data_IF_424203349643
#
_entry.id   IF_424203349643
#
_cell.length_a   1.000
_cell.length_b   1.000
_cell.length_c   1.000
_cell.angle_alpha   90.00
_cell.angle_beta   90.00
_cell.angle_gamma   90.00
#
_symmetry.space_group_name_H-M   'P 1'
#
loop_
_entity.id
_entity.type
_entity.pdbx_description
1 polymer ?
#
# COMPACT_ATOMS: atom_id res chain seq x y z
N UNK A 1 22.90 21.36 14.70
CA UNK A 1 23.31 20.31 13.25
C UNK A 1 21.73 20.50 12.47
N UNK A 2 22.11 21.13 11.33
CA UNK A 2 20.92 20.23 9.68
C UNK A 2 20.93 18.59 9.38
N UNK A 3 20.07 18.89 9.36
CA UNK A 3 19.47 17.47 8.60
C UNK A 3 20.05 17.22 7.15
N UNK A 4 20.10 15.84 6.39
CA UNK A 4 19.83 16.71 5.23
C UNK A 4 18.57 16.41 4.22
N UNK A 5 18.00 15.78 5.33
CA UNK A 5 16.20 15.37 4.74
C UNK A 5 15.24 15.52 5.82
N UNK A 6 14.55 16.28 5.87
CA UNK A 6 13.32 16.51 6.43
C UNK A 6 12.24 15.96 5.93
N UNK A 7 11.78 14.51 5.99
CA UNK A 7 11.00 13.86 5.88
C UNK A 7 9.05 14.90 6.96
N UNK A 8 7.70 15.30 6.09
CA UNK A 8 6.74 15.35 6.64
C UNK A 8 5.57 14.40 6.42
N UNK A 9 5.76 13.54 7.31
CA UNK A 9 4.12 12.19 7.27
C UNK A 9 5.02 11.14 7.11
N UNK A 10 4.79 10.01 8.78
CA UNK A 10 4.77 9.28 8.94
C UNK A 10 4.03 7.95 8.33
N UNK A 11 3.91 8.05 7.53
CA UNK A 11 2.32 7.20 6.77
C UNK A 11 3.58 6.39 5.54
N UNK A 12 2.89 5.59 4.80
CA UNK A 12 3.78 4.46 4.24
C UNK A 12 4.88 4.85 3.27
N UNK A 13 4.90 5.95 2.67
CA UNK A 13 5.86 6.84 1.52
C UNK A 13 6.85 7.70 2.71
N UNK A 14 6.38 8.21 3.84
CA UNK A 14 7.26 8.72 4.68
C UNK A 14 8.07 7.74 4.92
N UNK A 15 7.50 7.10 5.88
CA UNK A 15 8.47 5.58 6.76
C UNK A 15 9.00 4.47 5.66
N UNK A 16 9.08 4.77 4.49
CA UNK A 16 9.93 3.84 3.05
C UNK A 16 10.88 4.92 2.76
N UNK A 17 10.58 6.27 2.38
CA UNK A 17 11.76 7.06 2.53
C UNK A 17 13.22 7.40 3.46
N UNK A 18 12.49 7.28 4.99
CA UNK A 18 12.91 7.36 5.98
C UNK A 18 13.98 6.21 6.25
N UNK A 19 13.71 5.16 5.75
CA UNK A 19 14.28 3.91 5.76
C UNK A 19 15.39 3.68 4.96
N UNK A 20 15.00 4.01 3.51
CA UNK A 20 15.77 4.21 2.66
C UNK A 20 16.79 5.20 2.49
N UNK A 21 16.23 6.54 2.89
CA UNK A 21 17.46 7.47 2.85
C UNK A 21 18.42 7.17 4.15
N UNK A 22 18.33 7.10 5.28
CA UNK A 22 19.30 6.38 5.99
C UNK A 22 20.09 5.59 6.21
N UNK A 23 19.08 4.12 5.48
CA UNK A 23 19.97 3.20 5.41
C UNK A 23 21.37 3.10 4.59
N UNK A 24 20.94 4.71 3.28
CA UNK A 24 22.33 5.11 2.81
C UNK A 24 23.39 6.44 3.33
N UNK A 25 23.14 6.55 4.91
CA UNK A 25 24.12 7.41 5.02
C UNK A 25 23.40 9.16 5.26
N UNK A 26 22.24 9.15 4.46
CA UNK A 26 21.89 10.43 4.54
C UNK A 26 21.19 10.64 6.07
N UNK A 27 21.56 12.01 6.69
CA UNK A 27 20.80 12.65 8.11
C UNK A 27 20.06 12.92 8.00
N UNK A 28 19.26 11.89 8.26
CA UNK A 28 16.87 11.83 7.75
C UNK A 28 16.27 12.42 9.46
N UNK A 29 15.71 13.35 9.40
CA UNK A 29 14.44 13.76 10.57
C UNK A 29 13.24 12.97 9.27
N UNK A 30 12.40 12.35 10.46
CA UNK A 30 11.01 12.19 10.31
C UNK A 30 10.10 12.53 11.52
N UNK A 31 8.65 13.66 10.76
CA UNK A 31 7.94 13.61 11.96
C UNK A 31 6.89 13.67 11.59
N UNK A 32 5.82 13.67 12.18
CA UNK A 32 4.36 13.09 12.16
C UNK A 32 3.77 13.87 12.96
N UNK A 33 2.52 14.56 12.69
CA UNK A 33 1.31 15.65 13.58
C UNK A 33 0.47 14.93 14.25
N UNK A 34 0.64 13.39 14.11
CA UNK A 34 -0.35 12.10 15.33
C UNK A 34 0.53 10.68 15.08
N UNK A 35 -0.26 9.80 15.19
CA UNK A 35 0.71 8.71 15.38
C UNK A 35 1.30 8.44 14.01
N UNK A 36 2.36 7.25 13.76
CA UNK A 36 3.06 6.75 12.35
C UNK A 36 2.00 6.23 12.30
N UNK A 37 1.28 6.19 10.68
CA UNK A 37 0.56 5.32 9.84
C UNK A 37 -0.94 6.37 10.58
N UNK A 38 -1.38 6.67 11.53
CA UNK A 38 -2.50 6.68 11.76
C UNK A 38 -3.49 7.53 10.54
N UNK A 39 -3.38 7.93 9.71
CA UNK A 39 -4.20 8.28 8.68
C UNK A 39 -4.76 7.33 7.63
N UNK A 40 -4.42 7.57 6.38
CA UNK A 40 -4.85 6.66 5.15
C UNK A 40 -4.38 5.04 5.54
N UNK A 41 -3.02 4.97 6.04
CA UNK A 41 -2.14 3.69 6.08
C UNK A 41 -3.55 3.19 7.33
N UNK A 42 -3.52 3.75 8.72
CA UNK A 42 -4.48 3.05 9.32
C UNK A 42 -6.54 2.18 8.75
N UNK A 43 -6.98 3.11 7.86
CA UNK A 43 -8.11 2.49 6.86
C UNK A 43 -8.02 2.22 5.76
N UNK A 44 -6.74 1.50 5.85
CA UNK A 44 -6.87 0.56 4.43
C UNK A 44 -7.61 -0.60 4.40
N UNK A 45 -8.00 -1.50 3.35
CA UNK A 45 -8.44 -2.25 3.72
C UNK A 45 -7.37 -3.42 3.54
N UNK A 46 -6.09 -3.03 3.96
CA UNK A 46 -4.84 -4.30 3.90
C UNK A 46 -4.64 -4.51 2.78
N UNK A 47 -4.70 -4.84 1.32
CA UNK A 47 -5.12 -5.11 0.02
C UNK A 47 -3.92 -4.12 -0.42
N UNK A 48 -2.60 -5.24 -1.70
CA UNK A 48 -1.92 -4.49 -1.98
C UNK A 48 -2.23 -5.51 -3.43
N UNK A 49 -3.20 -4.09 -4.06
CA UNK A 49 -3.98 -4.73 -5.30
C UNK A 49 -2.95 -4.77 -6.62
N UNK A 50 -3.21 -5.25 -7.58
CA UNK A 50 -2.55 -5.47 -9.13
C UNK A 50 -3.28 -4.95 -9.89
N UNK A 51 -4.35 -4.03 -10.36
CA UNK A 51 -4.92 -3.16 -11.16
C UNK A 51 -5.94 -3.83 -11.45
N UNK A 52 -6.74 -4.71 -11.27
CA UNK A 52 -7.41 -5.47 -12.31
C UNK A 52 -8.41 -4.83 -12.78
N UNK A 53 -9.20 -3.70 -12.42
CA UNK A 53 -10.28 -2.93 -12.83
C UNK A 53 -9.76 -2.03 -14.04
N UNK A 54 -7.97 -1.80 -14.20
CA UNK A 54 -7.69 -0.93 -14.89
C UNK A 54 -7.90 -1.43 -16.09
N UNK A 55 -8.03 -2.82 -16.29
CA UNK A 55 -7.78 -3.42 -17.61
C UNK A 55 -9.25 -2.76 -18.62
N UNK A 56 -10.50 -2.43 -17.50
CA UNK A 56 -11.73 -2.06 -18.57
C UNK A 56 -11.11 -0.63 -19.26
N UNK A 57 -10.08 -0.01 -18.54
CA UNK A 57 -9.37 0.99 -19.54
C UNK A 57 -8.49 1.05 -20.71
N UNK A 58 -8.24 -0.43 -20.38
CA UNK A 58 -7.37 -0.65 -21.39
C UNK A 58 -5.46 -0.31 -21.15
N UNK A 59 -5.62 0.42 -19.78
CA UNK A 59 -4.52 0.84 -19.19
C UNK A 59 -3.23 -0.51 -18.89
N UNK A 60 -3.12 -1.57 -19.77
CA UNK A 60 -1.90 -2.69 -19.55
C UNK A 60 -0.70 -2.07 -18.83
N UNK A 61 -0.29 -0.84 -19.27
CA UNK A 61 1.00 -0.64 -18.51
C UNK A 61 0.96 -0.40 -17.26
N UNK A 62 -0.13 0.15 -16.90
CA UNK A 62 -0.48 0.55 -15.43
C UNK A 62 -1.08 -0.77 -14.69
N UNK A 63 -1.43 -1.76 -15.05
CA UNK A 63 -1.42 -2.98 -14.73
C UNK A 63 -0.45 -4.06 -14.27
N UNK A 64 0.31 -3.66 -15.81
CA UNK A 64 1.78 -4.66 -15.89
C UNK A 64 2.63 -4.06 -14.52
N UNK A 65 3.00 -2.43 -13.89
CA UNK A 65 3.71 -1.77 -13.13
C UNK A 65 3.14 -2.59 -11.71
N UNK A 66 1.81 -2.10 -11.40
CA UNK A 66 1.19 -2.56 -10.08
C UNK A 66 1.21 -4.04 -10.11
N UNK A 67 0.95 -4.86 -10.87
CA UNK A 67 1.46 -6.58 -10.93
C UNK A 67 3.08 -6.59 -10.53
N UNK A 68 3.57 -6.16 -11.01
CA UNK A 68 5.21 -6.30 -10.74
C UNK A 68 5.36 -5.93 -9.44
N UNK A 69 5.16 -4.71 -8.75
CA UNK A 69 5.35 -4.03 -7.68
C UNK A 69 4.90 -5.25 -6.80
N UNK A 70 3.43 -5.41 -6.65
CA UNK A 70 2.85 -6.36 -5.74
C UNK A 70 3.67 -7.35 -5.83
N UNK A 71 4.26 -8.19 -7.17
CA UNK A 71 4.96 -9.51 -6.84
C UNK A 71 6.61 -9.59 -6.39
N UNK A 72 7.00 -8.38 -6.49
CA UNK A 72 8.25 -7.78 -5.66
C UNK A 72 7.79 -7.77 -4.25
N UNK A 73 6.60 -7.44 -3.77
CA UNK A 73 6.42 -7.21 -2.38
C UNK A 73 6.57 -8.37 -1.43
N UNK A 74 5.80 -9.13 -2.18
CA UNK A 74 5.13 -10.82 -2.13
C UNK A 74 6.83 -11.48 -1.45
N UNK A 75 7.89 -11.29 -3.01
CA UNK A 75 8.92 -11.84 -2.15
C UNK A 75 9.59 -11.07 -1.09
N UNK A 76 9.73 -9.57 -1.20
CA UNK A 76 10.41 -8.74 -0.40
C UNK A 76 10.18 -9.15 1.13
N UNK A 77 8.63 -9.47 1.65
CA UNK A 77 8.44 -9.87 2.51
C UNK A 77 7.36 -11.08 2.91
N UNK A 78 7.49 -12.37 2.92
CA UNK A 78 6.95 -13.59 2.55
C UNK A 78 6.20 -13.98 4.07
N UNK A 79 6.26 -13.26 5.56
CA UNK A 79 6.02 -13.31 6.62
C UNK A 79 4.93 -11.64 6.53
N UNK A 80 5.12 -10.77 5.89
CA UNK A 80 3.89 -9.63 6.47
C UNK A 80 3.43 -9.82 5.23
N UNK A 81 3.71 -10.39 3.54
CA UNK A 81 2.85 -10.19 2.42
C UNK A 81 2.30 -11.49 1.82
N UNK A 82 1.24 -11.63 1.76
CA UNK A 82 0.29 -13.02 1.27
C UNK A 82 -0.16 -13.10 0.32
N UNK A 83 -0.26 -14.05 -0.77
CA UNK A 83 -1.23 -14.17 -1.78
C UNK A 83 -3.20 -14.21 -1.23
N UNK A 84 -3.53 -13.34 -1.61
CA UNK A 84 -5.46 -13.89 -1.28
C UNK A 84 -6.21 -13.73 -2.66
N UNK A 85 -6.80 -14.96 -2.30
CA UNK A 85 -7.95 -15.43 -3.36
C UNK A 85 -8.82 -14.57 -3.16
N UNK A 86 -9.63 -13.73 -4.21
CA UNK A 86 -10.78 -12.87 -4.72
C UNK A 86 -11.36 -13.83 -5.38
N UNK A 87 -12.79 -13.49 -4.84
CA UNK A 87 -14.27 -14.57 -5.28
C UNK A 87 -15.32 -13.54 -5.64
N UNK A 88 -15.82 -13.68 -6.61
CA UNK A 88 -17.30 -12.93 -7.15
C UNK A 88 -18.27 -13.53 -7.33
N UNK A 89 -18.93 -13.82 -7.21
CA UNK A 89 -20.25 -13.76 -7.61
C UNK A 89 -21.17 -13.22 -8.82
N UNK A 90 -21.91 -13.67 -9.84
CA UNK A 90 -22.17 -12.89 -11.17
C UNK A 90 -23.57 -12.99 -11.10
N UNK A 91 -24.42 -12.27 -11.18
CA UNK A 91 -25.97 -12.75 -10.93
C UNK A 91 -26.42 -12.14 -12.18
N UNK A 92 -27.70 -13.07 -12.28
CA UNK A 92 -27.88 -12.48 -13.98
C UNK A 92 -28.31 -11.36 -14.17
N UNK A 93 -28.37 -10.65 -15.21
CA UNK A 93 -27.78 -8.95 -15.80
C UNK A 93 -26.58 -8.48 -15.41
N UNK A 94 -25.80 -8.93 -14.89
CA UNK A 94 -24.34 -8.49 -14.48
C UNK A 94 -24.21 -7.72 -16.09
N UNK A 95 -22.97 -6.99 -16.28
CA UNK A 95 -22.79 -5.87 -17.27
C UNK A 95 -21.80 -7.26 -18.33
N UNK A 96 -21.40 -7.53 -18.11
CA UNK A 96 -20.47 -8.55 -18.62
C UNK A 96 -20.50 -10.00 -18.55
N UNK A 97 -20.59 -10.97 -19.44
CA UNK A 97 -20.68 -12.45 -19.55
C UNK A 97 -19.43 -12.85 -18.72
N UNK A 98 -19.75 -13.80 -17.81
CA UNK A 98 -18.86 -14.58 -16.75
C UNK A 98 -17.69 -15.32 -17.41
N UNK A 99 -17.87 -15.18 -18.95
CA UNK A 99 -16.82 -15.95 -19.36
C UNK A 99 -15.92 -14.80 -19.97
N UNK A 100 -16.04 -13.80 -20.55
CA UNK A 100 -15.81 -12.55 -20.64
C UNK A 100 -14.75 -11.81 -19.91
N UNK A 101 -15.42 -12.05 -18.22
CA UNK A 101 -14.28 -11.56 -17.15
C UNK A 101 -13.22 -12.40 -16.42
N UNK A 102 -13.29 -13.89 -16.90
CA UNK A 102 -12.35 -14.84 -16.83
C UNK A 102 -11.59 -14.83 -17.66
N UNK A 103 -12.10 -14.10 -18.59
CA UNK A 103 -10.77 -13.78 -20.11
C UNK A 103 -10.14 -12.14 -19.73
N UNK A 104 -10.51 -11.24 -19.15
CA UNK A 104 -9.88 -10.25 -18.41
C UNK A 104 -9.16 -11.12 -16.99
N UNK A 105 -9.68 -11.77 -16.35
CA UNK A 105 -8.61 -12.31 -15.57
C UNK A 105 -7.58 -13.15 -15.66
N UNK A 106 -7.78 -13.97 -16.75
CA UNK A 106 -6.47 -14.36 -17.57
C UNK A 106 -5.70 -13.70 -18.16
N UNK A 107 -5.74 -12.71 -18.42
CA UNK A 107 -5.00 -11.29 -19.07
C UNK A 107 -4.47 -10.66 -17.78
N UNK A 108 -5.19 -10.65 -17.38
CA UNK A 108 -4.54 -9.66 -15.90
C UNK A 108 -3.10 -10.67 -15.29
N UNK A 109 -3.60 -11.95 -14.93
CA UNK A 109 -2.78 -13.13 -14.54
C UNK A 109 -1.33 -13.31 -15.84
N UNK A 110 -1.80 -13.26 -17.02
CA UNK A 110 -0.34 -13.51 -17.83
C UNK A 110 0.21 -11.78 -18.10
N UNK A 111 -0.49 -10.73 -17.64
CA UNK A 111 0.29 -9.10 -17.49
C UNK A 111 1.21 -9.34 -15.85
N UNK A 112 0.60 -10.07 -14.90
CA UNK A 112 1.04 -10.08 -13.74
C UNK A 112 2.60 -11.71 -13.91
N UNK A 113 3.48 -11.82 -14.93
CA UNK A 113 3.90 -12.88 -14.96
C UNK A 113 3.36 -14.14 -14.84
N UNK A 114 2.27 -14.39 -14.53
CA UNK A 114 1.63 -16.15 -13.96
C UNK A 114 2.45 -16.41 -12.80
N UNK A 115 3.07 -15.32 -11.70
CA UNK A 115 3.38 -15.08 -10.49
C UNK A 115 2.57 -15.55 -9.71
N UNK A 116 1.15 -15.48 -9.65
CA UNK A 116 0.03 -16.20 -8.18
C UNK A 116 -0.47 -16.78 -8.66
N UNK A 117 -1.89 -17.78 -8.38
CA UNK A 117 -2.45 -18.55 -8.86
C UNK A 117 -3.28 -18.44 -9.73
N UNK A 118 -3.33 -19.05 -11.12
CA UNK A 118 -4.16 -19.10 -12.00
C UNK A 118 -5.97 -18.72 -11.77
N UNK A 119 -6.24 -17.72 -12.04
CA UNK A 119 -8.05 -17.43 -12.15
C UNK A 119 -8.96 -18.69 -12.58
N UNK A 120 -9.70 -18.86 -11.37
CA UNK A 120 -10.72 -20.16 -12.04
C UNK A 120 -12.28 -19.73 -12.21
N UNK A 121 -13.01 -20.06 -12.96
CA UNK A 121 -14.27 -19.94 -13.49
C UNK A 121 -14.80 -20.74 -12.87
N UNK A 122 -15.65 -20.39 -11.52
CA UNK A 122 -16.98 -20.87 -10.86
C UNK A 122 -18.09 -21.36 -11.31
N UNK A 123 -18.66 -22.56 -11.18
CA UNK A 123 -20.50 -22.99 -11.21
C UNK A 123 -20.70 -22.50 -10.15
N UNK A 124 -22.32 -22.00 -10.26
CA UNK A 124 -23.19 -21.70 -9.10
C UNK A 124 -22.87 -22.97 -7.61
N UNK A 125 -22.82 -24.19 -8.58
CA UNK A 125 -23.06 -25.28 -7.38
C UNK A 125 -21.23 -25.42 -6.52
N UNK A 126 -20.12 -24.81 -7.42
CA UNK A 126 -18.92 -24.82 -6.81
C UNK A 126 -19.20 -23.54 -6.10
N UNK A 127 -19.70 -22.37 -6.18
CA UNK A 127 -19.96 -21.43 -5.37
C UNK A 127 -20.42 -21.41 -3.92
N UNK A 128 -21.80 -22.29 -4.02
CA UNK A 128 -22.33 -22.83 -2.97
C UNK A 128 -21.53 -23.76 -1.97
N UNK A 129 -20.78 -24.67 -2.59
CA UNK A 129 -19.62 -25.66 -1.77
C UNK A 129 -18.81 -25.06 -1.09
N UNK A 130 -18.06 -23.80 -1.94
CA UNK A 130 -16.96 -23.24 -1.66
C UNK A 130 -16.93 -21.94 -0.01
N UNK A 131 -18.61 -21.16 -0.63
CA UNK A 131 -19.16 -20.31 0.14
C UNK A 131 -20.38 -20.15 0.51
N UNK A 132 -20.54 -21.08 1.34
CA UNK A 132 -21.91 -21.43 1.33
C UNK A 132 -22.82 -20.13 2.44
N UNK A 133 -22.03 -19.08 2.76
CA UNK A 133 -22.83 -17.58 3.20
C UNK A 133 -23.17 -16.58 1.83
N UNK A 134 -22.85 -17.02 0.33
CA UNK A 134 -22.84 -16.29 -0.52
C UNK A 134 -24.78 -16.67 -1.03
N UNK A 135 -25.32 -15.58 -1.52
CA UNK A 135 -26.77 -15.74 -2.07
C UNK A 135 -26.37 -16.13 -3.06
N UNK A 136 -26.60 -17.29 -3.63
CA UNK A 136 -26.53 -17.78 -5.11
C UNK A 136 -28.00 -17.63 -6.00
N UNK A 137 -28.95 -17.93 -5.34
CA UNK A 137 -30.24 -17.95 -6.02
C UNK A 137 -30.30 -17.09 -7.59
N UNK A 138 -29.61 -15.67 -7.83
CA UNK A 138 -29.63 -15.53 -8.87
C UNK A 138 -28.38 -15.78 -9.68
N UNK A 139 -27.40 -16.39 -9.35
CA UNK A 139 -26.22 -16.51 -10.21
C UNK A 139 -26.30 -17.29 -11.06
N UNK A 140 -24.84 -16.85 -11.99
CA UNK A 140 -24.75 -17.82 -13.10
C UNK A 140 -23.34 -17.75 -13.56
N UNK A 141 -22.95 -18.45 -12.13
CA UNK A 141 -21.71 -18.38 -11.95
C UNK A 141 -20.67 -17.51 -11.45
N UNK A 142 -19.26 -17.90 -10.98
CA UNK A 142 -18.52 -16.71 -10.46
C UNK A 142 -16.71 -16.87 -11.04
N UNK A 143 -15.92 -16.09 -10.27
CA UNK A 143 -15.03 -15.94 -10.90
C UNK A 143 -14.01 -15.92 -9.42
N UNK A 144 -12.87 -17.03 -9.35
CA UNK A 144 -11.84 -16.35 -8.78
C UNK A 144 -10.17 -16.16 -8.75
N UNK A 145 -9.93 -15.45 -8.74
CA UNK A 145 -8.48 -14.52 -9.13
C UNK A 145 -7.66 -14.29 -7.53
N UNK A 146 -6.57 -13.62 -8.15
CA UNK A 146 -5.68 -13.69 -7.09
C UNK A 146 -4.71 -11.81 -6.56
N UNK A 147 -4.78 -11.68 -5.47
CA UNK A 147 -3.98 -10.15 -5.62
C UNK A 147 -3.40 -10.81 -4.34
N UNK A 148 -2.89 -9.88 -3.81
CA UNK A 148 -1.96 -10.00 -2.28
C UNK A 148 -2.72 -9.21 -1.53
N UNK A 149 -2.42 -9.65 0.08
CA UNK A 149 -2.76 -8.50 1.46
C UNK A 149 -1.61 -8.31 2.54
N UNK A 150 -1.33 -7.37 3.32
CA UNK A 150 -1.01 -7.66 4.46
C UNK A 150 -1.57 -8.47 5.06
N UNK A 151 -0.63 -9.57 6.12
CA UNK A 151 -1.44 -10.49 7.19
C UNK A 151 -1.46 -9.69 8.26
N UNK A 152 -0.76 -8.54 8.70
CA UNK A 152 -1.32 -8.08 9.85
C UNK A 152 -1.89 -6.80 10.15
N UNK A 153 -1.55 -5.73 9.15
CA UNK A 153 -2.20 -4.47 9.17
C UNK A 153 -1.12 -3.52 8.56
N UNK A 154 -1.73 -2.84 7.76
CA UNK A 154 -0.42 -1.73 6.88
C UNK A 154 -0.09 -0.96 8.30
N UNK A 155 -0.77 -0.20 9.62
CA UNK A 155 -0.03 0.46 10.00
C UNK A 155 0.91 -0.31 10.91
N UNK A 156 1.11 -2.00 10.93
CA UNK A 156 2.61 -2.31 11.67
C UNK A 156 3.75 -2.49 10.31
N UNK A 157 3.23 -2.68 9.02
CA UNK A 157 4.05 -2.34 8.25
C UNK A 157 4.98 -1.14 7.82
N UNK A 158 4.10 -0.26 8.12
CA UNK A 158 4.76 1.30 8.78
C UNK A 158 5.69 1.30 9.69
N UNK A 159 4.85 1.00 10.66
CA UNK A 159 5.71 0.70 11.79
C UNK A 159 7.05 -0.14 11.72
N UNK A 160 6.95 -1.19 10.68
CA UNK A 160 8.47 -1.83 10.78
C UNK A 160 9.70 -0.66 10.02
N UNK A 161 9.46 -0.11 8.93
CA UNK A 161 9.75 0.73 7.91
C UNK A 161 10.54 2.02 9.28
N UNK A 162 9.46 2.70 10.01
CA UNK A 162 9.82 3.36 11.13
C UNK A 162 11.01 2.86 12.07
N UNK A 163 10.59 1.58 12.48
CA UNK A 163 11.34 1.00 13.05
C UNK A 163 13.07 1.02 12.33
N UNK A 164 13.30 0.09 11.45
CA UNK A 164 14.51 0.28 10.36
C UNK A 164 15.16 1.95 10.64
N UNK A 165 14.39 2.83 10.20
CA UNK A 165 14.78 3.83 9.90
C UNK A 165 15.69 4.09 10.89
N UNK A 166 15.11 4.35 12.40
CA UNK A 166 15.29 4.46 13.89
C UNK A 166 16.79 3.75 13.69
N UNK A 167 16.90 2.20 13.81
CA UNK A 167 18.06 1.47 13.88
C UNK A 167 19.51 2.19 12.50
N UNK A 168 18.76 2.64 11.34
CA UNK A 168 19.82 3.69 10.49
C UNK A 168 20.17 4.80 11.30
N UNK A 169 19.94 5.52 12.25
CA UNK A 169 20.24 6.48 12.64
C UNK A 169 19.07 7.91 12.21
N UNK A 170 18.17 7.21 11.49
CA UNK A 170 17.10 8.63 11.61
C UNK A 170 16.44 8.98 12.77
N UNK A 171 16.32 10.30 12.64
CA UNK A 171 15.53 11.01 14.21
C UNK A 171 14.15 10.85 13.74
N UNK A 172 13.73 9.95 14.33
CA UNK A 172 11.64 10.17 14.26
C UNK A 172 10.99 10.47 15.38
N UNK A 173 10.31 11.26 15.30
CA UNK A 173 9.41 12.09 16.28
C UNK A 173 7.55 11.91 15.92
N UNK A 174 6.87 11.68 16.17
CA UNK A 174 5.48 11.85 16.22
C UNK A 174 4.83 12.58 17.23
N UNK A 175 3.66 13.36 16.67
CA UNK A 175 3.01 14.46 17.34
C UNK A 175 3.82 15.88 17.86
N UNK A 176 4.65 15.64 16.75
CA UNK A 176 4.84 17.19 15.77
C UNK A 176 5.10 17.23 14.56
N UNK A 177 3.80 18.74 14.78
CA UNK A 177 3.37 19.47 13.42
C UNK A 177 4.19 20.11 12.52
N UNK A 178 4.32 19.96 11.39
CA UNK A 178 5.13 21.10 10.46
C UNK A 178 3.95 22.53 10.16
N UNK A 179 4.13 23.73 10.78
CA UNK A 179 4.01 24.84 10.66
C UNK A 179 4.00 25.43 9.26
N UNK A 180 4.95 25.13 8.66
CA UNK A 180 5.40 25.52 7.05
C UNK A 180 7.23 26.07 6.82
N UNK A 181 7.68 26.29 5.82
CA UNK A 181 8.77 25.74 5.55
C UNK A 181 9.50 27.11 4.96
N UNK A 182 10.56 27.92 4.71
CA UNK A 182 10.85 28.52 4.19
C UNK A 182 12.66 28.19 3.82
N UNK A 183 12.67 28.34 2.58
CA UNK A 183 14.22 28.64 1.81
C UNK A 183 14.70 29.31 2.95
N UNK A 184 15.84 29.57 3.12
CA UNK A 184 16.85 30.42 3.15
C UNK A 184 18.06 30.57 2.00
N UNK A 185 18.22 31.73 2.28
CA UNK A 185 19.52 32.32 1.46
C UNK A 185 20.54 31.34 0.72
N UNK A 186 21.10 30.15 1.75
CA UNK A 186 21.95 29.45 1.58
C UNK A 186 21.55 28.10 1.50
N UNK A 187 19.88 28.36 0.45
CA UNK A 187 19.67 27.25 -0.07
C UNK A 187 19.02 25.97 1.00
N UNK A 188 19.44 26.38 2.50
CA UNK A 188 18.65 25.28 3.01
C UNK A 188 17.10 25.52 3.15
N UNK A 189 16.52 24.66 3.75
CA UNK A 189 15.18 24.90 4.51
C UNK A 189 14.51 24.89 6.06
N UNK A 190 14.52 25.94 6.46
CA UNK A 190 13.62 26.38 7.68
C UNK A 190 12.57 25.94 8.24
N UNK A 191 12.06 24.50 8.79
CA UNK A 191 11.16 24.48 9.00
C UNK A 191 10.45 24.97 10.66
N UNK A 192 9.36 25.41 11.00
CA UNK A 192 8.83 25.47 11.95
C UNK A 192 7.95 24.36 12.48
N UNK A 193 8.11 23.93 13.54
CA UNK A 193 7.86 22.85 13.96
C UNK A 193 6.93 22.82 15.61
N UNK A 194 6.14 22.45 15.41
CA UNK A 194 5.57 22.32 17.01
C UNK A 194 4.95 21.15 17.45
N UNK A 195 5.35 20.41 18.74
CA UNK A 195 4.81 19.28 19.51
C UNK A 195 3.32 19.80 19.66
N UNK A 196 2.59 19.23 19.34
CA UNK A 196 0.89 19.09 19.51
C UNK A 196 0.40 18.58 21.04
N UNK A 197 1.29 18.13 21.81
CA UNK A 197 0.91 17.54 22.94
C UNK A 197 1.53 18.86 24.48
N UNK A 198 2.02 19.51 23.96
CA UNK A 198 2.82 20.35 24.50
C UNK A 198 2.17 21.92 24.26
N UNK A 199 2.24 22.08 23.27
CA UNK A 199 2.47 23.32 22.25
C UNK A 199 3.90 23.91 21.84
N UNK A 200 5.13 23.47 22.55
CA UNK A 200 6.21 23.79 22.09
C UNK A 200 6.77 24.02 20.87
N UNK A 201 7.22 25.02 20.38
CA UNK A 201 7.34 25.15 19.19
C UNK A 201 9.39 25.41 19.38
N UNK A 202 9.86 25.13 17.93
CA UNK A 202 10.83 25.29 17.78
C UNK A 202 11.17 25.57 16.07
N UNK A 203 12.53 25.27 15.48
CA UNK A 203 12.80 25.34 14.30
C UNK A 203 13.80 24.46 13.82
N UNK A 204 13.70 23.49 12.61
CA UNK A 204 14.11 22.22 12.24
C UNK A 204 15.06 22.97 10.74
N UNK A 205 15.96 22.48 10.84
CA UNK A 205 17.21 22.92 9.10
C UNK A 205 17.16 21.65 8.93
N UNK A 206 17.27 22.04 7.28
CA UNK A 206 16.90 20.83 6.03
C UNK A 206 17.65 21.07 4.93
N UNK A 207 18.50 20.46 4.23
CA UNK A 207 18.96 20.94 3.18
C UNK A 207 18.03 20.93 1.85
#
# INVERSE_FOLDING_TARGET
EAFGVLIIGGGINGSVAAAALSSRGVKTALIDRKDFGSETSQSSSNLIWGGIKYLEGLEFKLVRELCRSRNQLIRAYPSSIREIRFFTNLDKGFRFPALFIYLGSLIYWFIGNCFTRPPKLLSKNSINHLEPVVNTEKSIGGIEYSDAYLVEHDTRFVFQFIRRSLQAGCAAANYIESLGSEQQEDKTWLTKVRDTQTGKGWKVRSK
#
